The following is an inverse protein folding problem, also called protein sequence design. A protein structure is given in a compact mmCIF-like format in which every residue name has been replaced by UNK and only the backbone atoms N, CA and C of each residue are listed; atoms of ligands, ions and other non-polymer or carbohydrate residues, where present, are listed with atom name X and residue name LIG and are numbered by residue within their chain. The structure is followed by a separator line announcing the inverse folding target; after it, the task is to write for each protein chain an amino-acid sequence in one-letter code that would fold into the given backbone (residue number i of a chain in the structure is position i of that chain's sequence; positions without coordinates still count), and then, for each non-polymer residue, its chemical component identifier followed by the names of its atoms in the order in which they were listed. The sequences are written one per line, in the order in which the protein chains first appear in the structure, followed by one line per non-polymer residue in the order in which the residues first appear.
data_IF_815033067418
#
_entry.id   IF_815033067418
#
_cell.length_a   1.000
_cell.length_b   1.000
_cell.length_c   1.000
_cell.angle_alpha   90.00
_cell.angle_beta   90.00
_cell.angle_gamma   90.00
#
_symmetry.space_group_name_H-M   'P 1'
#
loop_
_entity.id
_entity.type
_entity.pdbx_description
1 polymer ?
#
# COMPACT_ATOMS: atom_id res chain seq x y z
N UNK A 1 -11.01 10.36 3.98
CA UNK A 1 -10.97 9.11 4.14
C UNK A 1 -9.34 9.04 4.98
N UNK A 2 -9.96 8.73 6.64
CA UNK A 2 -8.66 8.50 7.63
C UNK A 2 -7.52 8.24 7.11
N UNK A 3 -6.95 6.85 5.92
CA UNK A 3 -5.66 6.98 5.61
C UNK A 3 -5.05 7.69 4.94
N UNK A 4 -5.75 8.84 3.87
CA UNK A 4 -5.31 10.02 3.84
C UNK A 4 -5.04 11.12 5.14
N UNK A 5 -5.38 11.20 5.83
CA UNK A 5 -4.94 12.16 7.25
C UNK A 5 -3.75 11.66 7.62
N UNK A 6 -3.76 10.40 7.92
CA UNK A 6 -2.38 9.77 8.61
C UNK A 6 -1.41 10.20 7.90
N UNK A 7 -1.82 9.73 6.30
CA UNK A 7 -0.27 9.72 5.59
C UNK A 7 0.08 11.41 5.10
N UNK A 8 -0.97 12.53 5.41
CA UNK A 8 -0.71 13.41 5.21
C UNK A 8 0.65 13.74 6.67
N UNK A 9 -0.03 13.73 8.07
CA UNK A 9 0.86 13.71 8.99
C UNK A 9 2.45 13.27 8.94
N UNK A 10 2.00 11.86 8.68
CA UNK A 10 3.35 11.16 8.44
C UNK A 10 3.15 10.10 6.99
N UNK A 11 4.42 10.78 6.01
CA UNK A 11 3.79 9.99 4.48
C UNK A 11 4.53 8.39 4.75
N UNK A 12 5.50 8.14 5.49
CA UNK A 12 5.78 7.19 5.28
C UNK A 12 5.05 5.89 6.00
N UNK A 13 4.93 5.05 4.73
CA UNK A 13 3.92 3.53 4.98
C UNK A 13 5.30 2.14 5.39
N UNK A 14 5.31 1.96 6.32
CA UNK A 14 5.63 0.67 7.07
C UNK A 14 5.49 -0.62 6.12
N UNK A 15 6.29 -1.53 4.94
CA UNK A 15 6.32 -2.32 4.15
C UNK A 15 7.23 -3.80 4.88
N UNK A 16 6.08 -4.21 5.34
CA UNK A 16 6.17 -5.06 6.63
C UNK A 16 6.38 -6.60 5.82
N UNK A 17 7.66 -7.56 5.56
CA UNK A 17 8.09 -8.52 5.21
C UNK A 17 8.11 -9.91 6.13
N UNK A 18 8.17 -9.39 7.39
CA UNK A 18 8.44 -10.50 8.49
C UNK A 18 7.94 -10.09 9.52
N UNK A 19 7.78 -11.11 10.57
CA UNK A 19 7.54 -11.10 11.82
C UNK A 19 8.36 -9.99 12.84
N UNK A 20 10.05 -10.13 12.70
CA UNK A 20 10.56 -8.92 13.07
C UNK A 20 10.15 -7.51 12.32
N UNK A 21 9.99 -7.51 10.85
CA UNK A 21 9.53 -5.74 10.95
C UNK A 21 8.16 -5.88 11.51
N UNK A 22 7.47 -6.33 11.46
CA UNK A 22 6.04 -6.32 12.11
C UNK A 22 6.20 -5.60 13.27
N UNK A 23 6.82 -6.56 14.38
CA UNK A 23 7.76 -5.86 15.91
C UNK A 23 8.01 -4.86 15.86
N UNK A 24 8.77 -3.91 14.69
CA UNK A 24 9.50 -2.96 15.09
C UNK A 24 8.61 -1.93 14.08
N UNK A 25 7.67 -2.35 12.69
CA UNK A 25 6.53 -1.68 12.77
C UNK A 25 5.85 -0.84 14.00
N UNK A 26 5.31 -1.65 14.44
CA UNK A 26 4.17 -1.86 15.91
C UNK A 26 4.67 -0.31 16.52
N UNK A 27 6.66 -0.24 16.97
CA UNK A 27 6.83 0.93 18.06
C UNK A 27 7.10 2.24 17.24
N UNK A 28 7.30 1.80 15.48
CA UNK A 28 7.92 2.59 14.78
C UNK A 28 6.46 4.03 14.58
N UNK A 29 6.97 5.58 14.23
CA UNK A 29 5.92 6.57 13.90
C UNK A 29 5.11 5.66 12.78
N UNK A 30 5.33 5.65 11.43
CA UNK A 30 4.49 5.18 10.64
C UNK A 30 2.94 4.25 10.89
N UNK A 31 1.76 5.41 10.77
CA UNK A 31 0.29 5.18 11.05
C UNK A 31 -0.24 4.29 10.13
N UNK A 32 0.67 3.74 9.03
CA UNK A 32 0.04 3.08 8.04
C UNK A 32 1.01 1.83 7.86
N UNK A 33 0.48 0.70 8.04
CA UNK A 33 1.60 -0.52 7.32
C UNK A 33 0.73 -1.42 6.38
N UNK A 34 2.07 -1.74 5.47
CA UNK A 34 1.94 -2.14 4.15
C UNK A 34 1.78 -3.65 4.48
N UNK A 35 1.30 -5.03 4.81
CA UNK A 35 1.37 -6.44 5.24
C UNK A 35 1.65 -7.09 3.94
N UNK A 36 2.90 -7.60 3.53
CA UNK A 36 3.42 -8.00 2.22
C UNK A 36 3.82 -9.29 2.19
N UNK A 37 3.82 -9.70 3.72
CA UNK A 37 3.55 -11.21 3.98
C UNK A 37 2.83 -12.22 4.92
N UNK A 38 1.82 -11.70 4.75
CA UNK A 38 0.56 -12.18 5.63
C UNK A 38 0.10 -13.74 4.93
N UNK A 39 -0.17 -14.67 6.20
CA UNK A 39 -0.80 -16.17 6.11
C UNK A 39 -2.35 -16.00 6.91
N UNK A 40 -2.78 -16.69 6.18
CA UNK A 40 -4.09 -16.63 6.91
C UNK A 40 -4.67 -17.24 8.00
N UNK A 41 -3.42 -18.46 8.62
CA UNK A 41 -3.23 -18.60 10.69
C UNK A 41 -2.99 -17.42 11.26
N UNK A 42 -2.28 -16.56 10.85
CA UNK A 42 -1.41 -15.92 11.72
C UNK A 42 -2.48 -14.12 11.37
N UNK A 43 -2.87 -13.91 10.25
CA UNK A 43 -3.37 -12.98 9.97
C UNK A 43 -4.18 -12.07 10.80
N UNK A 44 -5.37 -12.60 11.66
CA UNK A 44 -6.16 -12.22 13.01
C UNK A 44 -5.28 -11.14 13.77
N UNK A 45 -4.32 -12.49 14.60
CA UNK A 45 -3.47 -11.89 14.94
C UNK A 45 -2.29 -10.61 14.72
N UNK A 46 -2.20 -10.77 13.59
CA UNK A 46 -0.86 -9.71 13.06
C UNK A 46 -2.05 -7.94 12.78
N UNK A 47 -3.53 -8.22 12.38
CA UNK A 47 -4.37 -7.09 12.29
C UNK A 47 -4.60 -6.65 14.13
N UNK A 48 -5.11 -7.39 14.83
CA UNK A 48 -5.28 -6.75 15.96
C UNK A 48 -3.95 -6.38 16.94
N UNK A 49 -3.02 -6.73 16.63
CA UNK A 49 -1.56 -6.50 17.38
C UNK A 49 -0.90 -4.87 16.67
N UNK A 50 -1.59 -4.34 15.21
CA UNK A 50 -1.55 -3.57 14.67
C UNK A 50 -2.35 -2.60 15.27
N UNK A 51 -3.80 -2.49 15.12
CA UNK A 51 -4.80 -2.00 15.89
C UNK A 51 -4.83 -1.57 17.53
N UNK A 52 -3.51 -2.10 18.06
CA UNK A 52 -3.92 -2.00 19.43
C UNK A 52 -2.62 -1.07 19.45
N UNK A 53 -1.64 -0.67 18.65
CA UNK A 53 -0.70 0.47 18.56
C UNK A 53 -1.57 1.70 18.17
N UNK A 54 -2.88 1.16 17.26
CA UNK A 54 -3.67 2.96 17.00
C UNK A 54 -3.29 3.24 15.61
N UNK A 55 -2.82 2.03 14.95
CA UNK A 55 -2.39 2.03 13.38
C UNK A 55 -3.32 1.55 12.89
N UNK A 56 -3.19 1.72 11.09
CA UNK A 56 -4.13 0.78 10.11
C UNK A 56 -2.84 -0.44 9.58
N UNK A 57 -3.39 -1.12 9.09
CA UNK A 57 -2.95 -2.15 8.58
C UNK A 57 -3.45 -2.52 6.87
N UNK A 58 -2.79 -2.34 5.86
CA UNK A 58 -3.30 -2.69 4.61
C UNK A 58 -2.36 -4.07 4.04
N UNK A 59 -3.40 -5.14 3.73
CA UNK A 59 -2.93 -6.62 3.48
C UNK A 59 -2.69 -6.68 2.28
N UNK A 60 -1.76 -7.33 1.47
CA UNK A 60 -1.55 -7.49 0.36
C UNK A 60 -1.79 -8.59 -0.08
N UNK A 61 -2.73 -8.63 -0.93
CA UNK A 61 -3.86 -10.32 -0.94
C UNK A 61 -3.41 -11.04 -1.99
N UNK A 62 -2.43 -11.04 -2.78
CA UNK A 62 -1.37 -10.86 -4.12
C UNK A 62 -0.75 -12.07 -3.47
N UNK A 63 -0.03 -11.83 -2.28
CA UNK A 63 1.28 -12.72 -1.41
C UNK A 63 0.58 -13.36 -0.75
N UNK A 64 -0.98 -12.86 -0.08
CA UNK A 64 -1.23 -13.75 1.14
C UNK A 64 -1.56 -14.93 1.04
N UNK A 65 -0.68 -16.35 1.71
CA UNK A 65 -0.57 -17.09 1.81
C UNK A 65 -1.87 -18.22 2.53
N UNK A 66 -2.44 -18.89 1.62
CA UNK A 66 -3.78 -19.91 1.79
C UNK A 66 -5.25 -18.65 1.52
N UNK A 67 -5.33 -17.42 1.58
CA UNK A 67 -6.39 -16.39 0.90
C UNK A 67 -6.21 -16.51 -0.29
N UNK A 68 -8.08 -16.80 -0.66
CA UNK A 68 -8.42 -16.94 -1.43
C UNK A 68 -8.36 -15.21 -2.68
N UNK A 69 -7.70 -15.15 -3.98
CA UNK A 69 -7.75 -13.81 -4.54
C UNK A 69 -8.73 -13.52 -5.07
N UNK A 70 -10.22 -13.45 -4.48
CA UNK A 70 -11.70 -13.72 -4.87
C UNK A 70 -12.22 -12.58 -3.67
N UNK A 71 -13.89 -12.21 -4.44
CA UNK A 71 -14.78 -12.02 -3.05
C UNK A 71 -14.55 -12.40 -1.91
N UNK A 72 -14.54 -14.06 -1.71
CA UNK A 72 -14.64 -14.57 -0.23
C UNK A 72 -13.16 -13.94 0.60
N UNK A 73 -12.03 -14.01 -0.09
CA UNK A 73 -11.01 -13.50 0.81
C UNK A 73 -11.31 -11.91 0.58
N UNK A 74 -11.29 -11.12 0.03
CA UNK A 74 -12.14 -9.66 0.42
C UNK A 74 -13.22 -9.80 1.26
N UNK A 75 -13.81 -10.62 1.45
CA UNK A 75 -14.59 -10.74 2.53
C UNK A 75 -14.40 -11.12 4.19
N UNK A 76 -13.59 -11.89 3.90
CA UNK A 76 -12.75 -12.30 5.04
C UNK A 76 -11.60 -11.42 5.64
N UNK A 77 -11.40 -10.74 4.82
CA UNK A 77 -9.92 -9.58 5.24
C UNK A 77 -10.82 -8.09 6.14
N UNK A 78 -12.25 -7.81 5.51
CA UNK A 78 -13.32 -7.06 5.53
C UNK A 78 -14.10 -7.41 7.07
N UNK A 79 -14.15 -9.28 7.57
CA UNK A 79 -14.34 -9.78 8.41
C UNK A 79 -13.75 -9.83 9.87
N UNK A 80 -12.13 -9.60 9.45
CA UNK A 80 -11.35 -10.00 10.40
C UNK A 80 -10.71 -8.20 10.84
N UNK A 81 -11.46 -7.00 10.26
CA UNK A 81 -11.18 -5.69 10.30
C UNK A 81 -9.93 -5.41 9.85
N UNK A 82 -9.31 -5.55 8.67
CA UNK A 82 -8.22 -5.31 8.07
C UNK A 82 -8.94 -3.66 7.21
N UNK A 83 -8.06 -2.74 7.36
CA UNK A 83 -8.31 -1.46 6.87
C UNK A 83 -8.49 -1.43 4.96
N UNK A 84 -7.41 -2.13 4.85
CA UNK A 84 -7.76 -1.95 3.55
C UNK A 84 -6.89 -3.34 2.64
N UNK A 85 -6.71 -3.30 1.35
CA UNK A 85 -6.20 -4.41 0.60
C UNK A 85 -5.36 -4.10 -0.16
N UNK A 86 -4.28 -4.67 -0.83
CA UNK A 86 -2.95 -3.97 -1.75
C UNK A 86 -2.80 -5.40 -2.57
N UNK A 87 -3.35 -4.98 -3.62
CA UNK A 87 -3.36 -6.13 -5.65
C UNK A 87 -2.42 -5.58 -6.35
N UNK A 88 -2.47 -6.00 -7.62
CA UNK A 88 -2.09 -5.70 -8.53
C UNK A 88 -3.04 -6.23 -9.72
N UNK A 89 -4.38 -6.76 -9.27
CA UNK A 89 -5.37 -7.96 -9.57
C UNK A 89 -6.55 -6.64 -9.87
N UNK A 90 -6.67 -5.76 -10.88
CA UNK A 90 -8.16 -4.83 -10.85
C UNK A 90 -9.40 -5.83 -10.30
N UNK A 91 -9.62 -7.25 -10.13
CA UNK A 91 -10.51 -7.91 -9.83
C UNK A 91 -11.01 -7.67 -8.40
N UNK A 92 -9.62 -8.38 -8.25
CA UNK A 92 -9.26 -7.69 -6.08
C UNK A 92 -10.10 -6.42 -5.76
N UNK A 93 -9.40 -5.21 -6.61
CA UNK A 93 -9.68 -4.29 -6.06
C UNK A 93 -11.04 -4.02 -6.71
N UNK A 94 -11.94 -4.58 -7.12
CA UNK A 94 -13.34 -3.97 -7.09
C UNK A 94 -13.93 -4.87 -6.02
N UNK A 95 -13.27 -6.42 -5.61
CA UNK A 95 -13.93 -6.88 -4.32
C UNK A 95 -13.46 -6.10 -2.85
N UNK A 96 -12.40 -5.60 -2.91
CA UNK A 96 -12.38 -4.97 -1.88
C UNK A 96 -12.94 -3.68 -1.50
N UNK A 97 -13.50 -2.58 -2.67
CA UNK A 97 -14.03 -1.50 -2.65
C UNK A 97 -15.57 -2.11 -2.15
N UNK A 98 -15.94 -3.46 -2.62
CA UNK A 98 -17.59 -4.14 -2.25
C UNK A 98 -18.11 -4.29 -1.14
N UNK A 99 -16.48 -4.35 -0.02
CA UNK A 99 -16.56 -5.10 1.32
C UNK A 99 -16.09 -3.58 1.98
N UNK A 100 -16.11 -2.45 1.85
CA UNK A 100 -15.73 -1.13 2.47
C UNK A 100 -14.00 -1.09 2.80
N UNK A 101 -13.75 -2.01 2.08
CA UNK A 101 -11.86 -2.04 2.40
C UNK A 101 -11.24 -0.67 1.33
N UNK A 102 -10.08 -0.34 2.09
CA UNK A 102 -9.39 0.48 1.32
C UNK A 102 -8.58 -0.11 0.24
N UNK A 103 -9.19 0.17 -0.94
CA UNK A 103 -7.96 -0.32 -2.20
C UNK A 103 -6.84 0.29 -2.33
N UNK A 104 -5.92 -0.11 -2.55
CA UNK A 104 -4.56 0.32 -2.93
C UNK A 104 -4.45 -0.74 -4.07
N UNK A 105 -3.99 -0.14 -5.55
CA UNK A 105 -3.78 -0.96 -6.91
C UNK A 105 -2.35 -0.48 -7.47
N UNK A 106 -1.39 -1.81 -6.67
CA UNK A 106 -0.28 -1.70 -7.38
C UNK A 106 0.52 -2.07 -8.83
N UNK A 107 0.70 -1.11 -9.54
CA UNK A 107 2.05 -1.02 -10.79
C UNK A 107 3.19 -1.16 -10.54
N UNK A 108 3.88 -2.11 -11.53
CA UNK A 108 5.15 -1.67 -11.58
C UNK A 108 5.23 -1.46 -13.18
N UNK A 109 5.95 0.11 -13.27
CA UNK A 109 6.29 0.80 -14.14
C UNK A 109 7.32 0.58 -14.60
N UNK A 110 7.71 -0.60 -15.68
CA UNK A 110 9.24 -1.07 -16.59
C UNK A 110 9.07 -0.14 -18.14
N UNK A 111 8.25 -0.01 -18.57
CA UNK A 111 8.06 0.76 -19.95
C UNK A 111 6.62 1.62 -20.18
N UNK A 112 7.00 1.96 -21.79
CA UNK A 112 5.78 3.57 -21.36
C UNK A 112 4.20 2.44 -21.63
N UNK A 113 4.29 1.64 -22.17
CA UNK A 113 3.56 0.53 -22.24
C UNK A 113 2.76 0.59 -21.19
N UNK A 114 3.43 -0.25 -19.94
CA UNK A 114 2.87 -0.05 -18.42
C UNK A 114 2.19 0.90 -17.76
N UNK A 115 3.00 2.35 -18.45
CA UNK A 115 2.11 3.15 -17.47
C UNK A 115 1.01 3.39 -18.31
N UNK A 116 0.89 3.52 -19.77
CA UNK A 116 -0.49 3.75 -20.43
C UNK A 116 -1.69 2.50 -19.80
N UNK A 117 -1.09 1.48 -19.71
CA UNK A 117 -1.82 0.16 -19.32
C UNK A 117 -2.08 0.39 -17.74
N UNK A 118 -1.37 1.06 -16.71
CA UNK A 118 -1.87 1.07 -15.70
C UNK A 118 -2.84 2.71 -15.53
N UNK A 119 -2.52 3.61 -16.06
CA UNK A 119 -3.61 4.77 -16.78
C UNK A 119 -5.00 4.57 -16.94
N UNK A 120 -5.44 3.61 -18.40
CA UNK A 120 -6.41 2.40 -18.16
C UNK A 120 -6.87 1.81 -17.29
N UNK A 121 -6.06 1.33 -16.46
CA UNK A 121 -6.78 -0.10 -15.41
C UNK A 121 -7.36 1.58 -13.93
N UNK A 122 -6.59 2.23 -13.92
CA UNK A 122 -6.75 3.19 -12.51
C UNK A 122 -8.12 3.92 -13.30
N UNK A 123 -8.76 4.43 -14.73
CA UNK A 123 -10.03 5.03 -14.92
C UNK A 123 -11.28 3.77 -14.92
N UNK A 124 -10.92 2.48 -15.05
CA UNK A 124 -11.60 1.42 -15.30
C UNK A 124 -12.05 1.05 -13.73
N UNK A 125 -11.26 0.64 -12.98
CA UNK A 125 -11.37 0.58 -11.53
C UNK A 125 -11.29 1.75 -10.40
N UNK A 126 -10.87 2.72 -10.52
CA UNK A 126 -10.99 3.27 -9.76
C UNK A 126 -10.81 3.13 -8.00
N UNK A 127 -9.52 2.66 -7.79
CA UNK A 127 -9.04 2.58 -6.93
C UNK A 127 -8.64 3.66 -5.86
N UNK A 128 -8.72 3.69 -4.56
CA UNK A 128 -8.52 4.58 -3.68
C UNK A 128 -6.97 5.03 -3.69
N UNK A 129 -6.29 4.44 -3.78
CA UNK A 129 -4.94 4.50 -3.46
C UNK A 129 -3.89 3.80 -4.95
N UNK A 130 -3.32 4.28 -5.59
CA UNK A 130 -2.47 4.08 -6.59
C UNK A 130 -1.13 3.57 -5.97
N UNK A 131 -0.48 2.20 -5.81
CA UNK A 131 0.95 2.25 -5.55
C UNK A 131 1.95 1.89 -6.86
N UNK A 132 2.98 3.02 -6.46
CA UNK A 132 3.95 2.66 -8.32
C UNK A 132 5.62 1.85 -7.61
N UNK A 133 5.54 1.33 -8.51
CA UNK A 133 7.08 0.55 -8.19
C UNK A 133 7.35 0.52 -9.73
N UNK A 134 8.72 0.83 -9.52
CA UNK A 134 9.75 1.09 -8.43
C UNK A 134 9.65 2.81 -8.26
N UNK A 135 9.44 3.07 -7.00
CA UNK A 135 9.15 4.29 -6.50
C UNK A 135 10.45 5.73 -6.91
N UNK A 136 11.95 4.95 -7.01
CA UNK A 136 12.53 5.75 -7.21
C UNK A 136 12.64 6.42 -8.78
N UNK A 137 11.70 6.52 -9.49
CA UNK A 137 11.72 7.10 -10.86
C UNK A 137 10.51 8.30 -10.38
N UNK A 138 11.07 9.36 -10.03
CA UNK A 138 10.10 10.59 -9.88
C UNK A 138 9.75 11.29 -11.00
N UNK A 139 10.26 11.29 -12.43
CA UNK A 139 9.24 11.38 -13.53
C UNK A 139 7.91 10.29 -13.76
N UNK A 140 8.37 9.45 -13.43
CA UNK A 140 6.66 8.36 -13.61
C UNK A 140 5.91 9.02 -12.27
N UNK A 141 6.06 8.96 -11.45
CA UNK A 141 5.44 9.84 -10.14
C UNK A 141 4.51 10.73 -10.36
N UNK A 142 5.60 12.02 -11.17
CA UNK A 142 4.82 13.01 -11.36
C UNK A 142 3.97 13.01 -13.26
N UNK A 143 4.14 12.53 -13.88
CA UNK A 143 3.46 12.09 -14.90
C UNK A 143 2.08 11.48 -13.88
N UNK A 144 1.90 10.23 -12.95
CA UNK A 144 0.67 10.19 -12.42
C UNK A 144 -0.03 10.82 -11.73
N UNK A 145 0.64 11.82 -10.95
CA UNK A 145 0.21 12.88 -10.09
C UNK A 145 -0.54 13.95 -10.96
N UNK A 146 0.08 14.42 -12.15
CA UNK A 146 -0.77 14.97 -12.86
C UNK A 146 -1.64 14.41 -13.87
N UNK A 147 -2.11 13.62 -13.97
CA UNK A 147 -2.98 13.11 -14.98
C UNK A 147 -4.30 11.94 -13.90
N UNK A 148 -3.80 11.47 -13.12
CA UNK A 148 -4.96 10.76 -12.06
C UNK A 148 -5.13 11.68 -10.64
N UNK A 149 -6.43 11.55 -10.79
CA UNK A 149 -7.30 11.97 -9.21
C UNK A 149 -6.89 11.37 -8.52
N UNK A 150 -6.60 10.37 -8.53
CA UNK A 150 -5.99 9.34 -7.59
C UNK A 150 -4.56 9.69 -6.81
N UNK A 151 -4.46 9.50 -5.37
CA UNK A 151 -3.48 9.62 -4.54
C UNK A 151 -2.35 8.62 -4.84
N UNK A 152 -1.09 8.95 -5.40
CA UNK A 152 -0.15 8.03 -5.38
C UNK A 152 0.56 7.51 -4.70
N UNK A 153 1.43 6.38 -4.15
CA UNK A 153 2.20 6.06 -3.16
C UNK A 153 3.27 5.70 -4.29
N UNK A 154 4.81 5.89 -3.83
CA UNK A 154 5.95 5.95 -3.78
C UNK A 154 6.65 4.46 -3.60
N UNK A 155 6.32 2.96 -4.02
CA UNK A 155 6.94 1.75 -2.99
C UNK A 155 8.02 1.25 -4.27
N UNK A 156 9.05 0.43 -3.38
CA UNK A 156 9.96 -0.74 -4.12
C UNK A 156 11.31 -0.01 -4.16
N UNK A 157 12.50 0.01 -3.49
CA UNK A 157 13.55 0.38 -3.89
C UNK A 157 13.84 1.89 -3.36
N UNK A 158 12.96 2.15 -2.68
CA UNK A 158 13.56 3.05 -1.81
C UNK A 158 13.99 3.12 -0.27
N UNK A 159 15.49 3.42 -0.21
CA UNK A 159 16.52 3.14 0.63
C UNK A 159 17.31 4.57 1.78
N UNK A 160 16.77 5.48 1.06
CA UNK A 160 17.44 6.51 1.39
C UNK A 160 16.63 7.45 1.89
N UNK A 161 16.93 8.83 2.94
CA UNK A 161 16.00 9.56 2.76
C UNK A 161 16.23 10.67 1.90
N UNK A 162 16.83 10.70 0.63
CA UNK A 162 16.89 11.50 -0.66
C UNK A 162 16.24 10.91 -1.57
N UNK A 163 15.34 10.01 -1.63
CA UNK A 163 14.73 9.18 -2.49
C UNK A 163 13.65 9.52 -2.03
N UNK A 164 12.87 9.36 -1.13
CA UNK A 164 11.59 9.44 -0.15
C UNK A 164 11.77 11.14 -0.72
N UNK A 165 12.33 11.86 -0.30
CA UNK A 165 12.26 13.03 -0.73
C UNK A 165 11.77 13.46 -1.95
N UNK A 166 12.41 13.06 -2.94
CA UNK A 166 12.29 13.49 -4.14
C UNK A 166 10.99 12.70 -4.70
N UNK A 167 10.69 11.49 -4.04
CA UNK A 167 9.36 10.85 -4.47
C UNK A 167 8.22 11.75 -4.17
N UNK A 168 8.12 12.27 -2.82
CA UNK A 168 7.07 13.49 -2.79
C UNK A 168 7.23 14.53 -2.95
N UNK A 169 8.49 15.32 -3.45
CA UNK A 169 8.72 16.63 -4.54
C UNK A 169 8.11 16.24 -5.81
N UNK A 170 8.28 15.02 -6.38
CA UNK A 170 7.26 14.72 -7.13
C UNK A 170 6.01 14.23 -7.44
N UNK A 171 5.40 14.30 -6.10
CA UNK A 171 3.12 14.79 -5.91
C UNK A 171 3.28 13.32 -5.67
N UNK A 172 4.15 12.49 -5.27
CA UNK A 172 3.69 10.97 -3.97
C UNK A 172 2.88 11.67 -2.51
N UNK A 173 1.56 11.25 -2.52
CA UNK A 173 0.90 11.07 -1.13
C UNK A 173 1.64 10.63 0.08
N UNK A 174 2.47 9.93 -0.36
CA UNK A 174 3.68 8.71 0.46
C UNK A 174 4.23 8.08 -0.08
N UNK A 175 5.18 7.02 0.91
CA UNK A 175 6.04 6.38 0.43
C UNK A 175 6.34 5.08 1.04
N UNK A 176 6.06 4.03 0.25
CA UNK A 176 6.34 2.55 1.30
C UNK A 176 7.65 2.56 1.01
N UNK A 177 8.35 1.55 2.20
CA UNK A 177 9.74 1.41 2.09
C UNK A 177 9.86 0.47 3.09
N UNK A 178 10.36 -0.53 2.96
CA UNK A 178 10.72 -1.83 3.78
C UNK A 178 12.51 -1.48 4.39
N UNK A 179 13.04 -0.66 4.52
CA UNK A 179 14.12 0.19 5.18
C UNK A 179 13.13 0.80 6.53
N UNK A 180 13.74 0.22 7.67
CA UNK A 180 13.38 0.39 8.62
C UNK A 180 13.93 1.83 9.63
N UNK A 181 15.19 1.93 9.05
CA UNK A 181 16.03 3.20 9.08
C UNK A 181 14.83 4.30 8.62
N UNK A 182 14.32 4.31 7.86
CA UNK A 182 13.20 5.25 6.78
C UNK A 182 12.36 5.35 8.01
N UNK A 183 11.65 4.38 8.52
CA UNK A 183 10.66 4.16 9.41
C UNK A 183 10.65 5.32 10.88
N UNK A 184 12.04 6.01 11.36
CA UNK A 184 12.45 6.37 12.37
C UNK A 184 12.86 7.78 11.64
N UNK A 185 12.62 8.28 10.51
CA UNK A 185 13.01 9.46 10.15
C UNK A 185 11.88 10.68 10.07
#
# INVERSE_FOLDING_TARGET
MKILELLAENPIIAAVRSNGDLAAALTAPPSVLFLLNANILTLRGQIESVHRCGKLVLVHMDLAEGLGKDGAGAAYLSQLGADGVISTRSSVIRFAKSYGLCAVQRFFMVDSHSVATAADSIRAVQPDLVELMPGIIPKVVQHFGAECAVPVIAGGLIDDKSEVIAALRAGAAAVSTGARALWMA
#
